data_IF_823600835755
#
_entry.id   IF_823600835755
#
_cell.length_a   1.000
_cell.length_b   1.000
_cell.length_c   1.000
_cell.angle_alpha   90.00
_cell.angle_beta   90.00
_cell.angle_gamma   90.00
#
_symmetry.space_group_name_H-M   'P 1'
#
loop_
_entity.id
_entity.type
_entity.pdbx_description
1 polymer ?
#
# COMPACT_ATOMS: atom_id res chain seq x y z
N UNK A 1 -2.99 8.93 -22.55
CA UNK A 1 -2.35 8.20 -21.63
C UNK A 1 -2.22 6.57 -22.63
N UNK A 2 -1.41 6.35 -23.45
CA UNK A 2 -1.34 5.35 -24.50
C UNK A 2 -1.18 4.18 -23.27
N UNK A 3 -2.08 3.11 -23.73
CA UNK A 3 -2.05 1.78 -22.81
C UNK A 3 -2.48 1.99 -21.83
N UNK A 4 -3.29 3.29 -21.37
CA UNK A 4 -3.89 3.53 -19.76
C UNK A 4 -5.25 1.75 -19.94
N UNK A 5 -5.84 1.50 -20.63
CA UNK A 5 -6.90 0.60 -20.09
C UNK A 5 -5.84 -0.58 -20.77
N UNK A 6 -4.83 -1.12 -21.11
CA UNK A 6 -4.40 -2.20 -21.02
C UNK A 6 -4.01 -2.22 -19.48
N UNK A 7 -3.14 -1.75 -18.97
CA UNK A 7 -2.96 -1.57 -17.44
C UNK A 7 -3.51 -1.48 -16.64
N UNK A 8 -4.70 -1.24 -16.55
CA UNK A 8 -6.32 -1.17 -16.28
C UNK A 8 -6.76 -2.51 -16.23
N UNK A 9 -6.98 -3.42 -17.53
CA UNK A 9 -7.35 -4.64 -17.52
C UNK A 9 -6.17 -5.69 -16.83
N UNK A 10 -5.18 -5.47 -16.48
CA UNK A 10 -4.42 -6.33 -16.35
C UNK A 10 -4.15 -5.95 -14.43
N UNK A 11 -4.26 -5.04 -13.94
CA UNK A 11 -4.43 -4.54 -13.04
C UNK A 11 -5.60 -5.33 -12.55
N UNK A 12 -6.48 -6.03 -13.02
CA UNK A 12 -8.30 -6.78 -12.61
C UNK A 12 -7.38 -8.20 -12.60
N UNK A 13 -6.52 -8.52 -13.85
CA UNK A 13 -6.12 -10.23 -13.77
C UNK A 13 -5.22 -10.19 -12.22
N UNK A 14 -4.04 -9.31 -11.89
CA UNK A 14 -3.44 -8.97 -10.57
C UNK A 14 -4.45 -9.25 -9.61
N UNK A 15 -5.22 -8.44 -9.22
CA UNK A 15 -6.08 -8.72 -8.36
C UNK A 15 -6.91 -9.67 -8.05
N UNK A 16 -7.07 -10.46 -9.04
CA UNK A 16 -8.32 -11.66 -9.24
C UNK A 16 -7.81 -13.03 -9.06
N UNK A 17 -6.49 -12.72 -9.71
CA UNK A 17 -5.40 -13.97 -9.71
C UNK A 17 -4.46 -13.95 -8.26
N UNK A 18 -4.31 -13.21 -8.03
CA UNK A 18 -3.52 -12.65 -6.34
C UNK A 18 -4.70 -12.86 -5.14
N UNK A 19 -5.82 -12.78 -5.12
CA UNK A 19 -6.50 -12.98 -4.26
C UNK A 19 -7.03 -14.65 -4.08
N UNK A 20 -6.27 -15.15 -3.51
CA UNK A 20 -6.94 -16.49 -2.75
C UNK A 20 -8.09 -16.20 -2.52
N UNK A 21 -9.15 -17.42 -3.05
CA UNK A 21 -10.47 -16.81 -2.67
C UNK A 21 -10.58 -17.15 -1.55
N UNK A 22 -11.00 -16.15 -0.56
CA UNK A 22 -11.16 -15.92 1.08
C UNK A 22 -12.80 -16.81 1.41
N UNK A 23 -11.98 -18.09 1.85
CA UNK A 23 -12.79 -19.03 2.15
C UNK A 23 -12.47 -20.72 2.37
N UNK A 24 -11.24 -20.68 2.23
CA UNK A 24 -10.93 -21.68 2.64
C UNK A 24 -10.08 -21.25 4.34
N UNK A 25 -11.01 -20.64 5.51
CA UNK A 25 -10.79 -20.93 6.53
C UNK A 25 -10.43 -22.59 7.16
N UNK A 26 -9.11 -22.42 7.33
CA UNK A 26 -8.25 -23.76 7.70
C UNK A 26 -9.18 -24.36 9.04
N UNK A 27 -9.66 -25.38 8.70
CA UNK A 27 -10.74 -26.04 9.98
C UNK A 27 -9.07 -26.77 10.29
N UNK A 28 -8.79 -26.30 11.19
CA UNK A 28 -7.69 -27.06 11.78
C UNK A 28 -8.10 -27.66 12.96
N UNK A 29 -8.54 -28.79 12.23
CA UNK A 29 -8.76 -30.37 13.07
C UNK A 29 -7.50 -30.93 13.11
N UNK A 30 -6.73 -31.31 14.71
CA UNK A 30 -5.96 -31.45 15.08
C UNK A 30 -5.47 -32.89 14.27
N UNK A 31 -4.53 -32.98 13.22
CA UNK A 31 -3.91 -34.43 13.02
C UNK A 31 -2.73 -34.07 11.93
N UNK A 32 -1.98 -33.64 11.70
CA UNK A 32 -0.67 -34.18 10.69
C UNK A 32 0.65 -33.22 11.84
N UNK A 33 0.96 -33.25 12.68
CA UNK A 33 2.42 -33.48 13.31
C UNK A 33 3.47 -34.22 11.66
N UNK A 34 3.69 -34.02 10.85
CA UNK A 34 4.20 -35.09 10.27
C UNK A 34 4.81 -34.22 8.35
N UNK A 35 4.44 -33.47 8.75
CA UNK A 35 5.06 -32.26 7.11
C UNK A 35 5.58 -31.13 7.68
N UNK A 36 6.72 -30.54 7.42
CA UNK A 36 7.56 -29.21 7.52
C UNK A 36 6.22 -28.37 6.12
N UNK A 37 5.24 -27.53 6.90
CA UNK A 37 5.31 -26.91 5.70
C UNK A 37 6.04 -25.70 4.80
N UNK A 38 6.32 -26.26 3.98
CA UNK A 38 7.10 -24.91 2.58
C UNK A 38 6.14 -24.24 2.53
N UNK A 39 6.13 -23.46 3.58
CA UNK A 39 5.84 -21.92 3.56
C UNK A 39 6.63 -20.75 2.20
N UNK A 40 7.87 -21.06 2.25
CA UNK A 40 8.15 -20.27 0.77
C UNK A 40 7.79 -20.81 -0.32
N UNK A 41 7.03 -21.98 -0.47
CA UNK A 41 7.02 -22.33 -2.20
C UNK A 41 6.06 -21.66 -2.64
N UNK A 42 4.75 -21.10 -1.93
CA UNK A 42 3.48 -20.70 -2.21
C UNK A 42 3.42 -19.21 -2.26
N UNK A 43 4.67 -18.60 -1.79
CA UNK A 43 5.01 -17.02 -2.09
C UNK A 43 5.70 -16.39 -3.51
N UNK A 44 6.78 -17.56 -3.61
CA UNK A 44 7.59 -17.73 -4.70
C UNK A 44 6.93 -17.76 -5.75
N UNK A 45 5.78 -18.62 -5.92
CA UNK A 45 4.83 -19.34 -6.93
C UNK A 45 4.11 -18.00 -7.69
N UNK A 46 3.44 -17.57 -6.17
CA UNK A 46 2.63 -16.30 -6.39
C UNK A 46 2.98 -14.92 -6.78
N UNK A 47 4.52 -15.15 -7.14
CA UNK A 47 5.47 -13.83 -7.07
C UNK A 47 6.00 -13.78 -9.01
N UNK A 48 6.21 -15.50 -9.01
CA UNK A 48 6.23 -16.03 -10.23
C UNK A 48 5.05 -15.52 -11.32
N UNK A 49 4.11 -15.88 -11.19
CA UNK A 49 2.97 -15.63 -11.62
C UNK A 49 2.39 -14.15 -11.62
N UNK A 50 2.65 -13.03 -10.63
CA UNK A 50 2.60 -12.15 -10.87
C UNK A 50 3.64 -11.53 -11.93
N UNK A 51 5.35 -11.91 -11.98
CA UNK A 51 5.79 -11.26 -12.63
C UNK A 51 5.69 -11.69 -13.92
N UNK A 52 5.16 -12.93 -14.11
CA UNK A 52 4.68 -13.29 -15.96
C UNK A 52 3.78 -11.94 -16.48
N UNK A 53 2.36 -12.24 -15.54
CA UNK A 53 1.22 -10.64 -16.18
C UNK A 53 1.80 -9.41 -16.20
N UNK A 54 3.14 -9.08 -15.58
CA UNK A 54 3.55 -7.75 -15.46
C UNK A 54 4.47 -7.78 -17.01
N UNK A 55 5.04 -8.92 -17.45
CA UNK A 55 5.92 -9.01 -18.70
C UNK A 55 4.63 -9.22 -19.70
N UNK A 56 3.61 -9.92 -19.64
CA UNK A 56 2.25 -9.84 -20.87
C UNK A 56 2.23 -8.63 -20.97
N UNK A 57 1.43 -7.76 -19.49
CA UNK A 57 1.26 -6.44 -20.18
C UNK A 57 2.15 -5.31 -21.24
N UNK A 58 3.52 -5.31 -20.02
CA UNK A 58 4.66 -5.09 -20.91
C UNK A 58 4.74 -5.33 -22.57
N UNK A 59 4.93 -6.43 -22.46
CA UNK A 59 5.13 -6.59 -23.94
C UNK A 59 3.68 -6.06 -25.17
N UNK A 60 2.72 -6.00 -24.31
CA UNK A 60 1.59 -5.40 -25.21
C UNK A 60 1.47 -3.88 -24.94
N UNK A 61 1.72 -3.14 -24.17
CA UNK A 61 2.01 -1.81 -23.77
C UNK A 61 2.52 -1.50 -25.26
N UNK A 62 3.97 -2.36 -24.94
CA UNK A 62 4.75 -1.92 -26.07
C UNK A 62 4.85 -1.45 -27.35
N UNK A 63 3.34 -3.04 -27.43
CA UNK A 63 3.13 -2.83 -29.24
C UNK A 63 2.39 -1.93 -29.49
N UNK A 64 1.22 -1.53 -28.82
CA UNK A 64 0.70 -0.34 -28.81
C UNK A 64 1.21 1.04 -28.87
N UNK A 65 2.64 0.94 -28.04
CA UNK A 65 3.07 2.07 -28.38
C UNK A 65 4.02 2.28 -30.06
N UNK A 66 4.59 1.25 -30.15
CA UNK A 66 5.52 1.02 -31.44
C UNK A 66 4.09 1.24 -33.07
N UNK A 67 2.63 1.45 -32.48
CA UNK A 67 1.59 1.66 -33.64
C UNK A 67 1.10 2.71 -33.27
N UNK A 68 1.33 3.70 -32.39
CA UNK A 68 0.58 4.94 -31.80
C UNK A 68 1.57 6.22 -31.70
N UNK A 69 2.80 5.62 -31.74
CA UNK A 69 3.87 6.39 -32.05
C UNK A 69 4.58 6.56 -33.43
N UNK A 70 4.92 7.20 -34.00
CA UNK A 70 6.01 7.32 -35.19
C UNK A 70 7.39 6.97 -34.95
N UNK A 71 7.78 6.17 -36.02
CA UNK A 71 9.29 5.19 -35.85
C UNK A 71 10.12 6.49 -35.83
N UNK A 72 10.16 7.62 -36.09
CA UNK A 72 11.52 8.06 -36.23
C UNK A 72 11.67 8.92 -34.25
N UNK A 73 10.07 9.36 -33.71
CA UNK A 73 10.49 9.49 -32.79
C UNK A 73 10.55 8.11 -31.46
N UNK A 74 10.41 7.36 -31.93
CA UNK A 74 10.79 5.72 -30.70
C UNK A 74 12.10 5.74 -31.38
N UNK A 75 12.54 5.61 -32.09
CA UNK A 75 14.46 5.51 -32.43
C UNK A 75 15.21 7.00 -31.79
N UNK A 76 14.53 7.47 -30.96
CA UNK A 76 15.11 8.92 -30.12
C UNK A 76 14.75 8.92 -28.68
N UNK A 77 14.27 7.81 -28.45
CA UNK A 77 13.82 7.48 -26.91
C UNK A 77 15.30 6.11 -26.46
N UNK A 78 15.90 6.81 -25.77
CA UNK A 78 17.00 6.04 -25.03
C UNK A 78 15.94 4.80 -23.95
N UNK A 79 15.20 4.97 -23.29
CA UNK A 79 14.57 3.81 -22.80
C UNK A 79 13.15 3.85 -22.32
N UNK A 80 12.40 3.29 -22.32
CA UNK A 80 10.85 3.08 -22.01
C UNK A 80 10.92 2.52 -20.57
N UNK A 81 10.22 3.19 -19.73
CA UNK A 81 10.12 2.69 -18.12
C UNK A 81 8.52 2.73 -18.19
N UNK A 82 7.98 1.17 -17.29
CA UNK A 82 6.96 1.14 -17.10
C UNK A 82 6.54 1.25 -16.05
N UNK A 83 6.07 2.02 -15.56
CA UNK A 83 5.55 1.99 -13.86
C UNK A 83 4.94 0.66 -13.21
N UNK A 84 4.88 -0.14 -12.22
CA UNK A 84 4.28 -0.67 -11.67
C UNK A 84 3.14 -0.46 -10.83
N UNK A 85 1.60 -0.90 -11.02
CA UNK A 85 1.10 -0.90 -9.88
C UNK A 85 1.58 -1.17 -8.35
N UNK A 86 1.80 -0.12 -7.68
CA UNK A 86 1.81 -0.37 -6.27
C UNK A 86 1.07 -1.63 -5.32
N UNK A 87 1.92 -2.35 -5.14
CA UNK A 87 1.04 -3.55 -4.18
C UNK A 87 0.68 -3.06 -2.72
N UNK A 88 0.24 -4.12 -2.11
CA UNK A 88 -0.01 -3.50 -0.32
C UNK A 88 1.18 -3.43 0.23
N UNK A 89 2.12 -4.22 0.22
CA UNK A 89 3.39 -4.34 1.09
C UNK A 89 3.98 -2.58 0.49
N UNK A 90 3.59 -2.14 -0.48
CA UNK A 90 4.65 -0.70 -1.22
C UNK A 90 4.01 0.43 -0.80
N UNK A 91 2.39 0.09 -0.38
CA UNK A 91 0.81 0.87 -0.09
C UNK A 91 1.41 1.06 1.53
N UNK A 92 1.99 -0.02 2.36
CA UNK A 92 2.49 0.11 3.78
C UNK A 92 3.87 0.77 4.25
N UNK A 93 4.90 0.64 3.44
CA UNK A 93 5.90 1.09 3.08
C UNK A 93 5.65 2.67 3.09
N UNK A 94 5.21 3.18 2.00
CA UNK A 94 4.73 4.52 1.74
C UNK A 94 4.42 4.94 3.19
N UNK A 95 3.20 4.78 3.80
CA UNK A 95 2.42 4.96 4.85
C UNK A 95 3.42 4.80 5.83
N UNK A 96 4.23 4.02 6.21
CA UNK A 96 5.59 4.12 7.29
C UNK A 96 6.18 5.11 6.89
N UNK A 97 6.69 5.40 6.01
CA UNK A 97 7.40 6.75 5.07
C UNK A 97 6.82 7.87 6.04
N UNK A 98 5.58 8.13 5.33
CA UNK A 98 4.67 9.49 6.22
C UNK A 98 4.51 9.73 7.48
N UNK A 99 4.33 8.63 8.17
CA UNK A 99 4.33 8.52 9.70
C UNK A 99 5.78 9.08 10.03
N UNK A 100 6.76 8.40 9.99
CA UNK A 100 8.10 8.61 10.35
C UNK A 100 8.52 10.47 9.88
N UNK A 101 8.04 10.80 8.89
CA UNK A 101 7.94 12.29 8.28
C UNK A 101 7.32 13.21 9.57
N UNK A 102 6.21 12.81 9.93
CA UNK A 102 5.40 13.34 10.71
C UNK A 102 5.54 13.15 11.81
N UNK A 103 6.26 12.53 12.97
CA UNK A 103 7.15 12.15 13.87
C UNK A 103 7.87 13.07 14.00
N UNK A 104 8.79 13.51 13.06
CA UNK A 104 9.94 13.96 13.06
C UNK A 104 9.49 15.84 12.89
N UNK A 105 8.48 16.37 12.40
CA UNK A 105 7.90 17.57 12.56
C UNK A 105 7.32 17.66 14.05
N UNK A 106 6.61 16.64 14.65
CA UNK A 106 5.98 16.69 15.70
C UNK A 106 7.18 16.87 16.88
N UNK A 107 8.34 16.16 16.92
CA UNK A 107 9.52 15.84 18.17
C UNK A 107 10.25 17.13 17.67
N UNK A 108 9.86 18.20 16.96
CA UNK A 108 11.02 19.54 16.56
C UNK A 108 10.08 20.50 17.69
N UNK A 109 8.75 20.03 17.41
CA UNK A 109 7.64 21.19 18.73
C UNK A 109 7.51 20.33 20.05
N UNK A 110 8.19 19.50 20.19
CA UNK A 110 8.41 18.26 21.97
C UNK A 110 6.96 16.93 21.96
N UNK A 111 6.36 17.23 20.92
CA UNK A 111 5.52 15.60 21.01
C UNK A 111 5.83 14.23 20.11
N UNK A 112 5.73 13.86 20.75
CA UNK A 112 6.41 12.32 20.45
C UNK A 112 4.97 11.48 20.38
N UNK A 113 4.78 10.73 19.23
CA UNK A 113 3.88 10.14 19.09
C UNK A 113 4.25 8.61 18.34
N UNK A 114 3.82 7.83 19.50
CA UNK A 114 3.80 5.94 18.54
C UNK A 114 2.30 5.55 18.11
N UNK A 115 2.95 4.61 17.28
CA UNK A 115 1.60 4.40 16.42
C UNK A 115 1.62 2.49 16.57
N UNK A 116 0.17 2.11 16.72
CA UNK A 116 0.24 0.63 17.17
C UNK A 116 0.06 -0.35 15.65
N UNK A 117 0.33 -1.68 15.32
CA UNK A 117 0.18 -2.67 14.17
C UNK A 117 -1.12 -2.10 13.84
N UNK A 118 -2.47 -2.23 14.54
CA UNK A 118 -3.57 -1.94 14.04
C UNK A 118 -4.00 -0.71 13.40
N UNK A 119 -3.15 0.27 13.98
CA UNK A 119 -3.48 1.78 13.19
C UNK A 119 -2.71 1.08 11.58
N UNK A 120 -1.68 1.22 11.46
CA UNK A 120 -1.22 0.70 10.24
C UNK A 120 -1.56 0.15 9.27
N UNK A 121 -2.42 -1.22 9.57
CA UNK A 121 -3.25 -2.08 9.05
C UNK A 121 -4.71 -1.36 8.77
N UNK A 122 -5.53 -0.93 9.50
CA UNK A 122 -6.12 0.20 9.24
C UNK A 122 -5.86 1.33 8.13
N UNK A 123 -4.92 1.68 8.03
CA UNK A 123 -4.95 2.95 7.05
C UNK A 123 -4.29 2.58 5.42
N UNK A 124 -2.97 1.15 6.14
CA UNK A 124 -3.13 0.68 4.72
C UNK A 124 -4.54 0.22 3.67
N UNK A 125 -5.22 -0.66 4.52
CA UNK A 125 -6.52 -1.47 3.87
C UNK A 125 -7.59 -0.30 3.34
N UNK A 126 -7.64 0.81 3.99
CA UNK A 126 -8.47 1.85 3.52
C UNK A 126 -7.52 3.05 2.96
N UNK A 127 -6.44 2.80 2.68
CA UNK A 127 -5.58 4.30 1.85
C UNK A 127 -5.54 3.31 0.49
N UNK A 128 -5.33 1.81 0.56
CA UNK A 128 -5.53 0.76 -0.85
C UNK A 128 -6.30 1.01 -2.01
N UNK A 129 -6.12 1.80 -2.93
CA UNK A 129 -6.77 2.06 -4.27
C UNK A 129 -5.94 1.60 -5.62
N UNK A 130 -6.04 0.88 -6.16
CA UNK A 130 -5.12 0.39 -6.97
C UNK A 130 -5.26 0.85 -8.62
N UNK A 131 -6.38 1.78 -8.26
CA UNK A 131 -6.15 2.82 -9.55
C UNK A 131 -5.55 3.98 -9.44
N UNK A 132 -5.42 4.72 -8.32
CA UNK A 132 -4.89 6.23 -7.69
C UNK A 132 -3.48 5.71 -6.91
N UNK A 133 -2.74 4.40 -6.67
CA UNK A 133 -1.43 4.50 -6.27
C UNK A 133 -1.50 5.14 -4.98
N UNK A 134 -0.65 5.70 -4.51
CA UNK A 134 -0.56 6.27 -3.20
C UNK A 134 -1.08 7.24 -3.00
N UNK A 135 -2.17 8.59 -3.44
CA UNK A 135 -2.21 9.77 -3.46
C UNK A 135 -3.77 9.55 -2.19
N UNK A 136 -4.51 8.27 -2.32
CA UNK A 136 -5.56 8.28 -1.13
C UNK A 136 -4.85 8.27 0.13
N UNK A 137 -3.60 7.25 0.39
CA UNK A 137 -3.24 7.33 1.75
C UNK A 137 -3.08 8.98 2.00
N UNK A 138 -2.32 9.98 1.54
CA UNK A 138 -1.84 11.15 1.35
C UNK A 138 -3.23 11.68 2.14
N UNK A 139 -4.15 11.82 0.95
CA UNK A 139 -5.49 12.30 1.82
C UNK A 139 -6.27 11.49 2.88
N UNK A 140 -5.92 10.76 3.10
CA UNK A 140 -6.26 9.92 4.47
C UNK A 140 -5.61 10.25 5.43
N UNK A 141 -4.53 10.36 5.59
CA UNK A 141 -3.85 11.07 6.55
C UNK A 141 -4.10 12.34 7.32
N UNK A 142 -4.18 13.10 6.20
CA UNK A 142 -4.67 14.82 6.43
C UNK A 142 -6.04 14.65 6.73
N UNK A 143 -6.72 13.66 6.41
CA UNK A 143 -8.39 13.80 6.87
C UNK A 143 -8.23 13.35 8.28
N UNK A 144 -8.37 12.17 8.50
CA UNK A 144 -8.55 11.08 9.68
C UNK A 144 -7.30 11.65 10.67
N UNK A 145 -6.14 11.66 10.61
CA UNK A 145 -4.90 11.58 11.43
C UNK A 145 -4.50 12.94 11.91
N UNK A 146 -4.16 13.93 10.63
CA UNK A 146 -3.94 15.39 11.33
C UNK A 146 -4.71 16.24 11.92
N UNK A 147 -5.93 15.97 11.46
CA UNK A 147 -6.96 16.65 12.18
C UNK A 147 -7.55 16.35 13.19
N UNK A 148 -7.71 15.48 13.80
CA UNK A 148 -7.67 14.94 15.10
C UNK A 148 -6.92 15.12 15.86
N UNK A 149 -5.30 15.06 15.50
CA UNK A 149 -4.04 15.11 16.26
C UNK A 149 -4.19 16.99 16.43
N UNK A 150 -4.99 17.61 15.03
CA UNK A 150 -4.68 19.06 15.61
C UNK A 150 -5.53 19.35 16.32
N UNK A 151 -6.83 18.89 17.01
CA UNK A 151 -8.04 19.22 18.00
C UNK A 151 -7.27 18.50 19.23
N UNK A 152 -7.00 17.73 19.09
CA UNK A 152 -6.23 17.43 20.48
C UNK A 152 -5.48 18.37 21.33
N UNK A 153 -4.37 19.43 20.30
CA UNK A 153 -3.14 19.93 20.17
C UNK A 153 -4.08 21.21 21.23
N UNK A 154 -5.23 21.89 20.17
CA UNK A 154 -5.83 22.65 20.38
C UNK A 154 -6.59 22.72 21.60
N UNK A 155 -7.18 21.49 21.57
CA UNK A 155 -7.91 21.76 23.47
C UNK A 155 -6.93 21.67 24.33
N UNK A 156 -5.35 21.24 24.79
CA UNK A 156 -4.56 21.16 25.31
C UNK A 156 -4.52 19.78 25.78
N UNK A 157 -5.32 18.82 25.65
CA UNK A 157 -5.40 17.71 25.40
C UNK A 157 -3.59 16.63 25.58
N UNK A 158 -2.63 17.61 24.34
CA UNK A 158 -1.45 17.17 24.07
C UNK A 158 -0.35 17.91 24.79
N UNK A 159 0.29 18.14 25.61
CA UNK A 159 1.36 18.72 26.28
C UNK A 159 2.56 18.57 26.18
N UNK A 160 3.27 19.73 25.62
CA UNK A 160 4.74 19.32 25.75
C UNK A 160 5.49 18.51 26.37
N UNK A 161 6.27 17.72 25.57
CA UNK A 161 7.12 16.17 26.27
C UNK A 161 6.13 15.30 26.84
N UNK A 162 5.10 15.03 26.19
CA UNK A 162 4.38 13.22 26.58
C UNK A 162 4.90 12.90 25.17
N UNK A 163 3.95 11.65 25.09
CA UNK A 163 4.21 10.64 24.35
C UNK A 163 2.47 10.13 23.99
N UNK A 164 2.36 10.44 22.74
CA UNK A 164 0.57 10.05 22.24
C UNK A 164 1.11 8.51 21.71
N UNK A 165 0.06 8.05 21.77
CA UNK A 165 -0.03 6.64 21.58
C UNK A 165 -1.76 6.66 20.05
N UNK A 166 -1.14 6.77 19.08
CA UNK A 166 -2.50 6.60 18.03
C UNK A 166 -2.76 4.94 17.54
N UNK A 167 -3.89 4.97 18.03
CA UNK A 167 -4.67 3.64 17.68
C UNK A 167 -6.07 3.50 16.88
N UNK A 168 -6.44 2.58 16.73
CA UNK A 168 -7.84 1.95 16.21
C UNK A 168 -8.49 1.46 17.27
N UNK A 169 -9.79 1.81 17.23
CA UNK A 169 -10.68 1.34 18.02
C UNK A 169 -11.85 1.79 17.40
N UNK A 170 -12.84 0.56 17.24
CA UNK A 170 -14.60 -0.12 15.91
C UNK A 170 -13.97 0.89 15.06
N UNK A 171 -13.16 0.69 14.37
CA UNK A 171 -12.73 1.37 12.91
C UNK A 171 -12.54 3.02 12.85
N UNK A 172 -12.51 3.29 14.55
CA UNK A 172 -12.09 5.32 14.40
C UNK A 172 -10.85 5.21 15.08
N UNK A 173 -9.77 6.46 14.66
CA UNK A 173 -8.77 6.75 15.14
C UNK A 173 -8.69 7.48 16.41
N UNK A 174 -8.14 6.70 17.44
CA UNK A 174 -8.18 7.30 18.70
C UNK A 174 -6.74 7.77 19.27
N UNK A 175 -6.81 9.07 20.07
CA UNK A 175 -5.84 9.70 20.73
C UNK A 175 -5.18 9.79 22.06
N UNK A 176 -4.52 9.11 22.57
CA UNK A 176 -4.13 8.77 24.07
C UNK A 176 -3.17 9.21 24.09
N UNK A 177 -3.18 9.51 26.05
CA UNK A 177 -1.65 9.94 26.59
C UNK A 177 -1.32 8.97 26.66
N UNK A 178 0.21 8.20 26.96
CA UNK A 178 1.01 7.13 27.02
C UNK A 178 1.56 7.25 28.49
#
# INVERSE_FOLDING_TARGET
NVGADIIQAYMGRLTSELILPDGLEANVDSRSELYPRAEGSLEESSEIARQSILDECRNEVLEVLKRTVRPEFLNRIDEVIMFEPLSQTDIREILRMQIRDLQSRLSENGVTIEFTPEFEDYMSTKGYEPSYGARPIKRLMQKELINILAKSILVGHVRRDSVILIDVKVGQITVSDK
#
